data_IF_144316031176
#
_entry.id   IF_144316031176
#
_cell.length_a   1.000
_cell.length_b   1.000
_cell.length_c   1.000
_cell.angle_alpha   90.00
_cell.angle_beta   90.00
_cell.angle_gamma   90.00
#
_symmetry.space_group_name_H-M   'P 1'
#
loop_
_entity.id
_entity.type
_entity.pdbx_description
1 polymer ?
#
# COMPACT_ATOMS: atom_id res chain seq x y z
N UNK A 1 -19.07 -13.29 -46.56
CA UNK A 1 -17.91 -12.38 -45.91
C UNK A 1 -17.36 -13.19 -44.55
N UNK A 2 -16.70 -13.55 -44.35
CA UNK A 2 -15.94 -14.32 -43.55
C UNK A 2 -15.40 -13.83 -42.24
N UNK A 3 -15.87 -12.97 -41.16
CA UNK A 3 -15.52 -12.29 -40.06
C UNK A 3 -14.48 -13.22 -39.32
N UNK A 4 -12.83 -12.73 -40.30
CA UNK A 4 -11.56 -13.50 -39.45
C UNK A 4 -11.58 -12.46 -37.45
N UNK A 5 -11.67 -13.22 -36.81
CA UNK A 5 -11.16 -13.28 -35.89
C UNK A 5 -10.02 -13.22 -35.25
N UNK A 6 -9.38 -12.08 -35.43
CA UNK A 6 -7.62 -11.66 -35.49
C UNK A 6 -7.66 -12.41 -33.70
N UNK A 7 -7.23 -13.56 -32.99
CA UNK A 7 -6.63 -13.30 -31.98
C UNK A 7 -5.63 -12.82 -31.81
N UNK A 8 -5.70 -11.60 -31.23
CA UNK A 8 -3.94 -11.05 -30.65
C UNK A 8 -3.63 -11.83 -29.27
N UNK A 9 -2.52 -12.13 -30.11
CA UNK A 9 -1.43 -12.71 -28.78
C UNK A 9 -0.96 -12.34 -27.81
N UNK A 10 -1.61 -11.08 -27.54
CA UNK A 10 -0.68 -10.25 -26.62
C UNK A 10 -2.13 -11.25 -25.27
N UNK A 11 -2.24 -12.05 -24.77
CA UNK A 11 -2.17 -12.69 -23.58
C UNK A 11 -2.07 -11.17 -22.61
N UNK A 12 -3.55 -11.06 -21.76
CA UNK A 12 -3.24 -10.21 -20.37
C UNK A 12 -2.00 -10.27 -19.70
N UNK A 13 -1.09 -8.65 -19.76
CA UNK A 13 0.04 -9.36 -18.89
C UNK A 13 -0.75 -9.73 -17.35
N UNK A 14 -0.14 -10.98 -17.10
CA UNK A 14 -0.67 -12.17 -16.10
C UNK A 14 -0.37 -11.53 -14.85
N UNK A 15 -0.74 -10.56 -14.33
CA UNK A 15 -0.39 -10.24 -12.33
C UNK A 15 0.05 -8.86 -12.76
N UNK A 16 -0.19 -7.85 -13.53
CA UNK A 16 0.17 -6.28 -13.54
C UNK A 16 -1.20 -5.89 -12.92
N UNK A 17 -1.29 -4.84 -12.00
CA UNK A 17 -2.14 -4.05 -11.84
C UNK A 17 -1.84 -2.47 -12.23
N UNK A 18 -0.46 -2.26 -12.28
CA UNK A 18 -0.36 -0.83 -12.96
C UNK A 18 1.44 -1.04 -13.68
N UNK A 19 1.35 0.00 -14.43
CA UNK A 19 2.98 -0.11 -15.26
C UNK A 19 4.10 -0.90 -14.30
N UNK A 20 4.17 -0.35 -13.04
CA UNK A 20 5.59 -0.71 -11.51
C UNK A 20 4.60 -1.50 -10.72
N UNK A 21 3.20 -1.83 -10.63
CA UNK A 21 2.66 -2.81 -9.56
C UNK A 21 2.08 -4.10 -10.01
N UNK A 22 2.01 -4.96 -9.59
CA UNK A 22 2.05 -6.22 -9.91
C UNK A 22 0.93 -7.15 -8.89
N UNK A 23 0.45 -7.97 -8.95
CA UNK A 23 -0.96 -8.83 -8.48
C UNK A 23 0.32 -9.66 -7.08
N UNK A 24 0.88 -9.82 -7.52
CA UNK A 24 2.39 -10.55 -6.58
C UNK A 24 2.76 -9.76 -5.36
N UNK A 25 2.73 -8.12 -5.68
CA UNK A 25 3.22 -7.29 -4.54
C UNK A 25 1.85 -6.96 -3.90
N UNK A 26 0.94 -7.48 -4.30
CA UNK A 26 -0.39 -7.38 -3.56
C UNK A 26 -0.77 -8.17 -2.65
N UNK A 27 0.22 -10.17 -3.34
CA UNK A 27 -0.40 -10.79 -2.61
C UNK A 27 -0.42 -10.63 -1.13
N UNK A 28 -1.25 -11.81 -0.25
CA UNK A 28 -1.47 -12.42 1.14
C UNK A 28 0.00 -12.86 1.35
N UNK A 29 0.40 -12.35 2.16
CA UNK A 29 2.23 -13.01 2.83
C UNK A 29 1.91 -14.66 3.05
N UNK A 30 0.92 -14.70 3.14
CA UNK A 30 0.74 -16.29 4.05
C UNK A 30 0.37 -17.43 3.11
N UNK A 31 0.23 -16.34 1.65
CA UNK A 31 0.17 -17.38 -0.12
C UNK A 31 -1.17 -17.59 0.08
N UNK A 32 -2.03 -17.17 0.28
CA UNK A 32 -3.29 -18.10 0.22
C UNK A 32 -3.98 -17.62 -0.76
N UNK A 33 -3.74 -16.85 -1.91
CA UNK A 33 -4.07 -16.59 -3.11
C UNK A 33 -5.34 -15.59 -3.16
N UNK A 34 -5.66 -14.90 -2.19
CA UNK A 34 -6.63 -14.10 -1.70
C UNK A 34 -6.44 -13.12 -2.46
N UNK A 35 -5.89 -12.60 -2.88
CA UNK A 35 -5.25 -11.23 -4.18
C UNK A 35 -6.02 -11.87 -5.13
N UNK A 36 -6.29 -12.80 -5.49
CA UNK A 36 -7.05 -13.17 -6.55
C UNK A 36 -8.34 -12.91 -7.00
N UNK A 37 -8.95 -12.99 -5.97
CA UNK A 37 -10.38 -12.82 -5.21
C UNK A 37 -10.78 -11.20 -5.66
N UNK A 38 -9.97 -9.98 -5.77
CA UNK A 38 -9.84 -8.97 -5.08
C UNK A 38 -9.28 -7.89 -5.95
N UNK A 39 -9.39 -8.59 -7.24
CA UNK A 39 -8.14 -7.73 -8.21
C UNK A 39 -8.93 -6.34 -8.58
N UNK A 40 -10.32 -5.95 -8.68
CA UNK A 40 -10.70 -4.98 -9.19
C UNK A 40 -10.44 -3.97 -7.77
N UNK A 41 -10.55 -4.09 -6.68
CA UNK A 41 -10.27 -3.27 -5.52
C UNK A 41 -8.52 -2.80 -5.35
N UNK A 42 -8.11 -4.05 -5.59
CA UNK A 42 -6.33 -3.98 -5.53
C UNK A 42 -5.62 -3.22 -7.22
N UNK A 43 -6.41 -3.28 -7.75
CA UNK A 43 -6.40 -2.26 -9.00
C UNK A 43 -6.60 -0.67 -9.17
N UNK A 44 -7.59 -0.37 -8.09
CA UNK A 44 -8.27 1.07 -7.40
C UNK A 44 -6.67 1.20 -6.87
N UNK A 45 -6.50 0.54 -5.96
CA UNK A 45 -5.49 0.72 -5.13
C UNK A 45 -4.29 1.66 -5.65
N UNK A 46 -3.44 0.38 -6.86
CA UNK A 46 -2.25 0.39 -7.60
C UNK A 46 -2.60 1.74 -8.43
N UNK A 47 -3.56 2.27 -8.88
CA UNK A 47 -3.83 3.22 -9.81
C UNK A 47 -3.58 4.87 -8.89
N UNK A 48 -3.87 4.66 -7.48
CA UNK A 48 -3.35 5.54 -7.06
C UNK A 48 -2.03 5.96 -6.49
N UNK A 49 -1.55 4.66 -5.82
CA UNK A 49 0.02 4.32 -5.60
C UNK A 49 0.78 4.94 -6.90
N UNK A 50 0.34 4.67 -8.31
CA UNK A 50 1.04 4.83 -9.42
C UNK A 50 0.94 6.25 -9.49
N UNK A 51 -0.16 7.07 -9.05
CA UNK A 51 -0.32 8.52 -9.24
C UNK A 51 0.61 9.16 -8.42
N UNK A 52 0.61 9.15 -6.98
CA UNK A 52 2.01 8.90 -6.39
C UNK A 52 3.45 9.33 -6.77
N UNK A 53 3.28 7.73 -7.27
CA UNK A 53 4.61 7.44 -7.34
C UNK A 53 5.19 8.84 -8.78
N UNK A 54 4.25 8.98 -9.54
CA UNK A 54 4.46 9.64 -10.81
C UNK A 54 5.01 10.90 -10.22
N UNK A 55 3.95 11.39 -9.52
CA UNK A 55 4.55 12.89 -9.05
C UNK A 55 5.24 12.70 -7.90
N UNK A 56 6.12 11.73 -6.90
CA UNK A 56 7.29 11.63 -6.29
C UNK A 56 7.94 11.80 -7.27
N UNK A 57 8.19 11.68 -8.61
CA UNK A 57 9.39 11.87 -9.74
C UNK A 57 9.19 13.05 -10.62
N UNK A 58 7.84 13.62 -10.63
CA UNK A 58 7.80 14.80 -11.23
C UNK A 58 8.04 16.12 -10.69
N UNK A 59 8.18 15.98 -9.15
CA UNK A 59 8.41 16.77 -8.21
C UNK A 59 9.94 17.67 -8.13
N UNK A 60 10.20 18.85 -8.43
CA UNK A 60 11.42 19.51 -8.47
C UNK A 60 12.26 19.06 -7.28
N UNK A 61 11.24 19.10 -5.84
CA UNK A 61 12.25 19.93 -4.76
C UNK A 61 12.45 18.20 -4.18
N UNK A 62 12.28 17.07 -5.04
CA UNK A 62 12.79 15.96 -4.38
C UNK A 62 13.71 15.72 -5.50
N UNK A 63 14.51 16.33 -6.71
CA UNK A 63 15.18 15.58 -7.42
C UNK A 63 16.84 14.89 -6.41
N UNK A 64 16.53 15.70 -5.52
CA UNK A 64 17.79 15.30 -4.21
C UNK A 64 17.84 14.18 -3.96
N UNK A 65 16.56 13.60 -3.69
CA UNK A 65 16.49 12.08 -3.23
C UNK A 65 16.96 11.21 -4.15
N UNK A 66 16.67 11.48 -5.50
CA UNK A 66 16.94 10.62 -6.77
C UNK A 66 17.99 9.87 -6.47
N UNK A 67 18.17 8.60 -6.78
CA UNK A 67 19.40 7.90 -7.43
C UNK A 67 19.86 8.45 -8.70
N UNK A 68 21.34 8.46 -8.90
CA UNK A 68 21.61 8.77 -10.04
C UNK A 68 21.22 8.20 -11.38
N UNK A 69 20.48 8.76 -11.99
CA UNK A 69 19.87 7.96 -13.30
C UNK A 69 18.89 7.24 -13.03
N UNK A 70 17.94 7.25 -11.65
CA UNK A 70 17.06 6.48 -11.48
C UNK A 70 15.89 7.21 -10.94
N UNK A 71 14.85 6.44 -10.48
CA UNK A 71 13.71 7.31 -9.79
C UNK A 71 13.87 6.82 -7.87
N UNK A 72 13.00 7.64 -7.83
CA UNK A 72 11.79 7.36 -6.30
C UNK A 72 10.88 6.26 -6.77
N UNK A 73 11.12 4.92 -5.48
CA UNK A 73 10.38 3.91 -5.49
C UNK A 73 9.46 3.86 -5.00
N UNK A 74 8.33 3.69 -4.73
CA UNK A 74 7.08 3.14 -4.04
C UNK A 74 7.12 1.58 -3.69
N UNK A 75 7.41 1.17 -2.48
CA UNK A 75 7.48 -0.21 -2.02
C UNK A 75 6.38 -0.88 -1.34
N UNK A 76 5.16 -1.89 -1.56
CA UNK A 76 4.40 -2.37 -1.04
C UNK A 76 5.12 -3.34 0.00
N UNK A 77 5.19 -3.08 1.53
CA UNK A 77 5.37 -4.10 2.23
C UNK A 77 4.43 -5.03 2.57
N UNK A 78 3.19 -3.95 2.63
CA UNK A 78 1.94 -5.17 3.07
C UNK A 78 0.91 -4.60 1.92
N UNK A 79 -0.45 -5.85 1.48
CA UNK A 79 -1.30 -4.87 1.12
C UNK A 79 -2.37 -5.57 1.48
N UNK A 80 -2.95 -6.68 0.99
CA UNK A 80 -4.08 -7.98 1.19
C UNK A 80 -3.35 -9.18 2.34
N UNK A 81 -4.72 -8.93 3.32
CA UNK A 81 -4.58 -9.99 4.09
C UNK A 81 -5.78 -11.08 4.19
N UNK A 82 -5.41 -12.17 4.47
CA UNK A 82 -6.50 -13.18 4.92
C UNK A 82 -6.29 -12.72 6.65
N UNK A 83 -7.81 -13.29 6.72
CA UNK A 83 -8.25 -13.29 8.30
C UNK A 83 -7.12 -13.83 9.20
N UNK A 84 -6.76 -15.18 8.60
CA UNK A 84 -5.51 -15.98 9.43
C UNK A 84 -4.20 -15.00 9.76
N UNK A 85 -3.96 -14.22 8.06
CA UNK A 85 -2.70 -13.54 8.25
C UNK A 85 -2.93 -12.39 8.95
N UNK A 86 -3.91 -11.88 9.12
CA UNK A 86 -4.68 -10.59 9.83
C UNK A 86 -4.56 -10.42 11.30
N UNK A 87 -4.80 -11.51 11.67
CA UNK A 87 -4.41 -12.16 13.46
C UNK A 87 -3.45 -12.34 13.81
N UNK A 88 -2.69 -12.89 12.66
CA UNK A 88 -0.93 -13.38 13.06
C UNK A 88 -0.30 -11.89 13.00
N UNK A 89 -0.45 -11.00 12.56
CA UNK A 89 0.35 -9.76 12.76
C UNK A 89 -0.35 -8.58 13.60
N UNK A 90 -1.32 -9.04 13.92
CA UNK A 90 -1.95 -8.56 15.42
C UNK A 90 -3.12 -7.57 14.81
N UNK A 91 -3.40 -7.57 13.54
CA UNK A 91 -4.55 -6.81 12.77
C UNK A 91 -5.89 -6.25 13.38
N UNK A 92 -6.06 -5.23 13.78
CA UNK A 92 -7.29 -4.94 14.25
C UNK A 92 -9.14 -5.94 13.30
N UNK A 93 -9.86 -5.53 13.68
CA UNK A 93 -11.14 -6.57 12.79
C UNK A 93 -11.53 -5.78 11.93
N UNK A 94 -11.57 -4.47 12.24
CA UNK A 94 -12.03 -3.90 10.71
C UNK A 94 -10.98 -3.07 9.67
N UNK A 95 -9.59 -4.46 9.81
CA UNK A 95 -8.63 -3.49 9.28
C UNK A 95 -8.72 -3.53 7.61
N UNK A 96 -8.41 -2.45 7.26
CA UNK A 96 -8.12 -2.17 5.77
C UNK A 96 -7.44 -2.98 4.63
N UNK A 97 -6.66 -3.65 4.94
CA UNK A 97 -5.88 -4.99 4.35
C UNK A 97 -6.96 -5.73 4.55
N UNK A 98 -8.29 -6.05 5.17
CA UNK A 98 -8.72 -7.27 4.89
C UNK A 98 -8.93 -7.62 3.43
N UNK A 99 -9.25 -8.83 3.08
CA UNK A 99 -9.95 -9.36 1.97
C UNK A 99 -11.38 -8.51 1.57
N UNK A 100 -11.92 -8.75 2.78
CA UNK A 100 -13.07 -7.43 2.10
C UNK A 100 -12.96 -6.45 2.18
N UNK A 101 -11.67 -5.68 2.32
CA UNK A 101 -12.03 -4.11 2.02
C UNK A 101 -10.86 -3.88 0.82
N UNK A 102 -9.81 -4.37 0.92
CA UNK A 102 -8.24 -4.30 0.28
C UNK A 102 -7.97 -3.24 -0.14
N UNK A 103 -7.76 -2.12 0.57
CA UNK A 103 -7.60 -0.90 0.42
C UNK A 103 -6.63 -0.07 1.10
N UNK A 104 -6.08 -0.79 1.86
CA UNK A 104 -5.33 -0.44 2.59
C UNK A 104 -3.68 -0.93 2.16
N UNK A 105 -2.37 -0.28 2.13
CA UNK A 105 -1.26 -0.93 1.52
C UNK A 105 -0.39 0.11 2.70
N UNK A 106 0.74 -0.78 3.37
CA UNK A 106 1.79 -0.70 4.09
C UNK A 106 3.02 0.11 2.63
N UNK A 107 3.57 1.35 2.81
CA UNK A 107 4.40 1.42 1.74
C UNK A 107 5.99 1.96 2.22
N UNK A 108 6.68 1.73 1.61
CA UNK A 108 8.14 2.67 1.72
C UNK A 108 8.63 3.10 0.28
N UNK A 109 9.75 3.81 0.93
CA UNK A 109 10.31 3.86 -0.31
C UNK A 109 11.77 4.32 0.24
N UNK A 110 13.00 3.62 -0.16
CA UNK A 110 14.26 3.67 0.39
C UNK A 110 15.00 5.46 0.16
N UNK A 111 14.50 5.77 -1.10
CA UNK A 111 14.95 6.98 -1.42
C UNK A 111 14.76 8.41 -0.63
N UNK A 112 13.29 8.26 0.27
CA UNK A 112 12.54 8.88 1.16
C UNK A 112 12.66 9.07 2.42
N UNK A 113 13.13 10.00 3.37
CA UNK A 113 12.92 9.86 4.56
C UNK A 113 11.48 9.93 4.55
N UNK A 114 11.11 8.77 5.85
CA UNK A 114 9.25 8.23 5.95
C UNK A 114 8.14 9.51 6.24
N UNK A 115 8.64 10.68 7.21
CA UNK A 115 8.05 11.75 7.19
C UNK A 115 7.46 12.47 5.72
N UNK A 116 8.51 12.34 5.17
CA UNK A 116 8.08 13.31 3.77
C UNK A 116 7.61 12.28 3.05
N UNK A 117 7.59 10.82 2.90
CA UNK A 117 6.92 10.31 2.20
C UNK A 117 5.74 9.88 2.83
N UNK A 118 4.92 10.22 4.32
CA UNK A 118 4.31 10.33 4.85
C UNK A 118 3.32 11.74 4.18
N UNK A 119 4.19 12.90 4.38
CA UNK A 119 3.79 13.79 4.23
C UNK A 119 3.35 14.07 2.43
N UNK A 120 3.76 13.50 1.37
CA UNK A 120 3.53 13.57 0.05
C UNK A 120 2.41 12.38 -0.43
N UNK A 121 2.16 11.09 0.50
CA UNK A 121 0.64 9.96 0.40
C UNK A 121 -0.54 10.76 1.18
N UNK A 122 -0.67 11.49 2.26
CA UNK A 122 -1.35 12.14 2.52
C UNK A 122 -2.00 13.16 1.59
N UNK A 123 -1.80 13.51 0.21
CA UNK A 123 -2.35 14.22 -0.80
C UNK A 123 -3.73 13.04 -1.56
N UNK A 124 -2.94 11.99 -1.66
CA UNK A 124 -3.71 11.10 -2.45
C UNK A 124 -5.07 9.95 -1.75
N UNK A 125 -4.17 9.66 -0.61
CA UNK A 125 -5.20 8.99 0.54
C UNK A 125 -6.03 9.40 1.89
N UNK A 126 -7.01 8.84 2.09
CA UNK A 126 -7.80 9.34 2.26
C UNK A 126 -7.40 9.40 3.83
N UNK A 127 -6.56 8.29 4.39
CA UNK A 127 -5.88 7.86 5.62
C UNK A 127 -4.40 7.57 5.39
N UNK A 128 -3.65 8.57 5.50
CA UNK A 128 -2.26 8.18 6.10
C UNK A 128 -1.72 8.29 7.28
N UNK A 129 -0.71 7.01 7.81
CA UNK A 129 -0.34 6.81 9.15
C UNK A 129 1.20 6.64 9.08
N UNK A 130 2.01 7.69 9.80
CA UNK A 130 3.26 7.11 10.14
C UNK A 130 3.17 6.68 11.22
N UNK A 131 3.66 5.20 11.37
CA UNK A 131 3.95 4.52 13.26
C UNK A 131 5.39 5.02 12.93
N UNK A 132 5.61 5.55 14.38
CA UNK A 132 7.12 5.95 14.92
C UNK A 132 7.74 4.76 15.22
N UNK A 133 9.02 4.50 14.57
CA UNK A 133 9.75 2.88 14.37
C UNK A 133 8.93 2.11 13.89
N UNK A 134 8.54 1.91 12.78
CA UNK A 134 8.26 1.34 11.68
C UNK A 134 9.24 1.82 10.80
N UNK A 135 9.16 1.24 9.33
CA UNK A 135 10.10 1.19 8.31
C UNK A 135 9.08 1.78 7.44
N UNK A 136 7.64 2.28 7.19
CA UNK A 136 6.47 2.16 6.44
C UNK A 136 5.50 2.85 6.90
N UNK A 137 4.92 4.02 6.09
CA UNK A 137 3.46 4.64 6.25
C UNK A 137 2.66 3.74 5.71
N UNK A 138 1.50 3.82 6.41
CA UNK A 138 0.04 2.77 5.92
C UNK A 138 -0.54 3.98 5.64
N UNK A 139 -1.10 3.32 4.26
CA UNK A 139 -2.41 4.46 3.48
C UNK A 139 -3.36 3.68 3.15
N UNK A 140 -4.42 4.03 3.16
CA UNK A 140 -6.00 3.78 2.63
C UNK A 140 -7.09 4.67 1.93
N UNK A 141 -7.62 4.15 0.90
CA UNK A 141 -8.44 4.29 0.69
C UNK A 141 -10.54 5.09 1.34
N UNK A 142 -10.03 4.39 2.31
CA UNK A 142 -11.86 4.78 3.64
C UNK A 142 -11.60 6.14 3.57
N UNK A 143 -13.10 6.44 3.06
CA UNK A 143 -13.89 7.64 3.14
C UNK A 143 -13.95 7.48 4.66
N UNK A 144 -13.35 8.74 5.23
CA UNK A 144 -14.18 9.17 6.82
C UNK A 144 -15.58 9.60 6.69
N UNK A 145 -16.62 9.33 7.70
CA UNK A 145 -17.83 9.63 7.82
C UNK A 145 -17.93 10.97 7.51
N UNK A 146 -16.71 12.29 8.01
CA UNK A 146 -16.68 13.47 8.10
C UNK A 146 -15.99 14.06 6.68
N UNK A 147 -15.56 12.99 6.07
CA UNK A 147 -15.26 13.20 4.77
C UNK A 147 -13.57 13.65 5.15
N UNK A 148 -12.77 13.99 6.28
CA UNK A 148 -11.56 14.68 6.56
C UNK A 148 -10.58 13.47 5.80
N UNK A 149 -9.15 13.75 6.04
CA UNK A 149 -8.24 13.07 6.12
C UNK A 149 -7.26 13.43 7.40
N UNK A 150 -7.12 12.39 8.14
CA UNK A 150 -6.80 11.85 9.05
C UNK A 150 -5.27 11.72 9.42
N UNK A 151 -4.18 12.36 9.76
CA UNK A 151 -3.04 12.63 9.60
C UNK A 151 -2.02 11.69 10.84
N UNK A 152 -2.30 11.14 11.36
CA UNK A 152 -2.07 11.19 12.54
C UNK A 152 -3.15 9.51 13.82
N UNK A 153 -2.58 8.31 13.37
CA UNK A 153 -2.51 7.56 14.98
C UNK A 153 -1.68 7.55 15.27
N UNK A 154 -2.52 8.15 16.96
CA UNK A 154 -1.42 7.76 17.88
C UNK A 154 -0.26 6.82 18.20
N UNK A 155 1.29 7.33 18.97
CA UNK A 155 2.54 6.49 19.21
C UNK A 155 1.99 4.66 19.99
N UNK A 156 2.22 3.91 19.31
CA UNK A 156 1.70 2.81 19.31
C UNK A 156 1.97 2.18 21.49
N UNK A 157 0.66 2.96 21.39
CA UNK A 157 0.45 2.49 22.89
C UNK A 157 1.56 1.96 23.55
N UNK A 158 2.55 2.22 24.66
CA UNK A 158 3.40 1.28 25.67
C UNK A 158 2.45 0.04 25.49
N UNK A 159 3.25 -0.57 24.84
CA UNK A 159 3.01 -2.17 25.40
C UNK A 159 3.60 -2.52 26.33
N UNK A 160 3.06 -2.20 27.61
CA UNK A 160 3.51 -2.94 29.03
C UNK A 160 3.55 -4.62 28.94
N UNK A 161 4.51 -4.54 28.39
CA UNK A 161 5.39 -5.83 28.61
C UNK A 161 4.45 -6.45 29.88
N UNK A 162 4.08 -7.79 29.77
CA UNK A 162 3.53 -8.26 31.16
C UNK A 162 4.74 -8.92 31.85
N UNK A 163 5.51 -8.73 32.47
CA UNK A 163 6.61 -8.63 32.89
C UNK A 163 7.54 -8.21 34.11
N UNK A 164 7.52 -7.06 34.53
CA UNK A 164 8.28 -6.09 35.51
C UNK A 164 7.15 -6.54 36.89
N UNK A 165 6.99 -7.69 37.35
CA UNK A 165 6.84 -7.57 38.97
C UNK A 165 8.29 -7.04 39.57
N UNK A 166 7.54 -5.52 40.04
CA UNK A 166 8.42 -5.55 41.29
C UNK A 166 8.41 -6.24 42.60
N UNK A 167 9.84 -6.81 42.76
CA UNK A 167 9.74 -7.11 44.32
C UNK A 167 11.28 -6.63 44.29
#
# INVERSE_FOLDING_TARGET
MQIIYQSSTEGPLMGLLTEHLTLYEARCRCGCGIEKLHVPELTAQAQVLEALRADLNADPELEQYKPPGGEIRLIPMSWVRCDKHNTEVGGVALSRHRAFFCDATDISSPELPEDLLHEKAAKYFTTAIHYLGRYFVHVDRRAWPDGEVHAWVKEPSETVLPGEARA
#
